data_IF_605031024228
#
_entry.id   IF_605031024228
#
_cell.length_a   1.000
_cell.length_b   1.000
_cell.length_c   1.000
_cell.angle_alpha   90.00
_cell.angle_beta   90.00
_cell.angle_gamma   90.00
#
_symmetry.space_group_name_H-M   'P 1'
#
loop_
_entity.id
_entity.type
_entity.pdbx_description
1 polymer ?
#
# COMPACT_ATOMS: atom_id res chain seq x y z
N UNK A 1 4.41 20.93 -28.15
CA UNK A 1 3.17 20.46 -28.30
C UNK A 1 2.93 19.42 -27.17
N UNK A 2 2.61 19.62 -25.76
CA UNK A 2 2.27 18.82 -24.92
C UNK A 2 1.24 18.05 -25.22
N UNK A 3 1.34 16.55 -25.18
CA UNK A 3 0.68 15.68 -25.37
C UNK A 3 -0.20 16.04 -24.21
N UNK A 4 -1.36 16.20 -25.01
CA UNK A 4 -2.54 16.11 -23.45
C UNK A 4 -2.66 14.50 -23.37
N UNK A 5 -1.60 14.32 -22.26
CA UNK A 5 -1.72 12.69 -21.64
C UNK A 5 -3.43 12.34 -21.02
N UNK A 6 -4.24 11.74 -21.30
CA UNK A 6 -5.64 11.32 -20.30
C UNK A 6 -5.27 10.75 -19.11
N UNK A 7 -6.04 11.60 -18.38
CA UNK A 7 -5.93 11.31 -17.07
C UNK A 7 -6.29 9.92 -16.73
N UNK A 8 -5.35 8.98 -16.30
CA UNK A 8 -5.55 7.45 -15.83
C UNK A 8 -6.81 7.43 -14.83
N UNK A 9 -7.45 6.76 -15.07
CA UNK A 9 -8.52 5.96 -13.99
C UNK A 9 -7.32 5.44 -13.10
N UNK A 10 -8.34 5.88 -12.10
CA UNK A 10 -7.98 5.19 -10.52
C UNK A 10 -7.62 3.73 -10.34
N UNK A 11 -8.37 2.81 -11.08
CA UNK A 11 -8.82 1.79 -11.17
C UNK A 11 -7.43 0.90 -11.67
N UNK A 12 -7.41 1.75 -13.02
CA UNK A 12 -6.16 1.26 -13.86
C UNK A 12 -4.88 0.88 -13.32
N UNK A 13 -4.23 2.37 -12.08
CA UNK A 13 -3.38 2.85 -11.94
C UNK A 13 -3.35 1.13 -10.42
N UNK A 14 -4.43 1.65 -9.69
CA UNK A 14 -4.29 -0.31 -9.08
C UNK A 14 -3.69 -1.41 -9.43
N UNK A 15 -4.19 -1.43 -10.82
CA UNK A 15 -4.06 -2.59 -11.14
C UNK A 15 -2.85 -2.94 -11.78
N UNK A 16 -2.21 -1.55 -12.55
CA UNK A 16 -0.64 -1.72 -12.51
C UNK A 16 0.29 -1.91 -11.54
N UNK A 17 -0.17 -0.94 -10.50
CA UNK A 17 0.54 -1.07 -9.04
C UNK A 17 0.81 -2.61 -8.85
N UNK A 18 -0.48 -3.83 -8.49
CA UNK A 18 -0.60 -4.35 -8.64
C UNK A 18 0.31 -5.38 -9.17
N UNK A 19 0.32 -5.40 -10.75
CA UNK A 19 1.15 -6.78 -11.56
C UNK A 19 2.74 -6.04 -11.12
N UNK A 20 3.02 -4.63 -11.20
CA UNK A 20 4.40 -4.41 -11.20
C UNK A 20 4.94 -5.03 -9.88
N UNK A 21 4.40 -4.69 -8.41
CA UNK A 21 4.69 -5.11 -7.15
C UNK A 21 4.33 -6.46 -7.06
N UNK A 22 3.72 -7.36 -7.51
CA UNK A 22 3.99 -8.79 -7.56
C UNK A 22 5.19 -9.31 -7.79
N UNK A 23 5.91 -8.54 -8.89
CA UNK A 23 7.52 -9.27 -9.33
C UNK A 23 8.31 -8.85 -8.59
N UNK A 24 7.95 -7.74 -7.46
CA UNK A 24 9.27 -7.61 -6.31
C UNK A 24 9.67 -8.47 -5.57
N UNK A 25 10.60 -9.20 -5.12
CA UNK A 25 10.56 -9.83 -4.21
C UNK A 25 11.03 -8.86 -2.76
N UNK A 26 10.29 -9.46 -1.85
CA UNK A 26 9.92 -8.34 -0.45
C UNK A 26 9.51 -9.30 0.73
N UNK A 27 10.11 -8.90 1.85
CA UNK A 27 9.12 -10.14 2.91
C UNK A 27 7.74 -9.69 3.06
N UNK A 28 7.60 -11.40 3.71
CA UNK A 28 6.31 -11.64 3.69
C UNK A 28 5.12 -10.54 4.13
N UNK A 29 5.94 -9.66 5.20
CA UNK A 29 5.32 -9.09 5.74
C UNK A 29 5.00 -7.44 5.47
N UNK A 30 5.75 -7.31 4.06
CA UNK A 30 5.68 -5.97 3.18
C UNK A 30 4.71 -6.02 2.34
N UNK A 31 4.97 -7.56 1.97
CA UNK A 31 3.81 -8.25 0.98
C UNK A 31 2.58 -8.21 1.00
N UNK A 32 1.93 -8.06 2.29
CA UNK A 32 0.90 -8.14 3.24
C UNK A 32 0.16 -6.55 3.29
N UNK A 33 0.85 -5.77 3.21
CA UNK A 33 0.78 -4.23 3.54
C UNK A 33 0.20 -3.64 2.32
N UNK A 34 1.18 -4.25 1.10
CA UNK A 34 0.93 -3.82 -0.06
C UNK A 34 0.01 -4.48 -0.61
N UNK A 35 -0.59 -6.02 -0.35
CA UNK A 35 -1.79 -6.23 -0.84
C UNK A 35 -2.96 -5.84 0.17
N UNK A 36 -2.77 -5.35 1.14
CA UNK A 36 -3.97 -4.60 1.88
C UNK A 36 -4.19 -3.54 0.89
N UNK A 37 -3.23 -2.38 0.60
CA UNK A 37 -3.26 -1.32 0.07
C UNK A 37 -3.67 -1.26 -1.38
N UNK A 38 -4.02 -2.19 -1.85
CA UNK A 38 -4.11 -2.57 -3.70
C UNK A 38 -5.44 -3.26 -3.27
N UNK A 39 -5.93 -3.34 -2.50
CA UNK A 39 -6.97 -4.20 -2.16
C UNK A 39 -7.11 -6.16 -2.95
N UNK A 40 -5.75 -6.79 -2.79
CA UNK A 40 -5.59 -7.67 -3.00
C UNK A 40 -5.31 -8.62 -2.36
N UNK A 41 -5.01 -9.94 -2.59
CA UNK A 41 -5.23 -11.23 -1.83
C UNK A 41 -3.92 -12.37 -2.00
N UNK A 42 -2.56 -11.69 -1.32
CA UNK A 42 -1.24 -11.74 -1.72
C UNK A 42 -0.63 -12.91 -0.41
N UNK A 43 -1.51 -12.56 0.25
CA UNK A 43 -0.51 -13.53 1.74
C UNK A 43 -1.95 -14.13 2.29
N UNK A 44 -1.60 -14.96 3.12
CA UNK A 44 -2.41 -16.21 3.94
C UNK A 44 -2.01 -15.80 5.93
N UNK A 45 -2.38 -15.58 6.52
CA UNK A 45 -3.50 -14.79 6.91
C UNK A 45 -3.25 -13.37 6.36
N UNK A 46 -4.51 -12.78 4.99
CA UNK A 46 -4.73 -11.88 4.48
C UNK A 46 -4.76 -10.55 5.17
N UNK A 47 -4.03 -9.91 5.34
CA UNK A 47 -4.65 -8.33 6.28
C UNK A 47 -5.30 -7.33 5.29
N UNK A 48 -6.73 -7.43 6.07
CA UNK A 48 -8.12 -6.92 5.15
C UNK A 48 -7.93 -5.10 5.57
N UNK A 49 -7.34 -4.33 6.88
CA UNK A 49 -7.36 -3.07 7.22
C UNK A 49 -6.26 -2.27 7.88
N UNK A 50 -6.04 -1.54 7.68
CA UNK A 50 -4.82 -1.25 8.74
C UNK A 50 -5.74 0.22 9.24
N UNK A 51 -4.69 0.47 10.13
CA UNK A 51 -4.94 1.86 11.26
C UNK A 51 -3.48 2.68 11.74
N UNK A 52 -4.06 3.54 11.79
CA UNK A 52 -2.43 4.71 12.14
C UNK A 52 -2.39 5.23 13.60
N UNK A 53 -2.44 4.67 14.45
CA UNK A 53 -2.52 5.35 15.85
C UNK A 53 -1.45 6.97 16.32
N UNK A 54 -2.18 7.59 17.42
CA UNK A 54 -1.85 9.16 17.41
C UNK A 54 -0.29 8.82 17.84
N UNK A 55 0.45 7.98 18.31
CA UNK A 55 2.03 8.17 18.06
C UNK A 55 2.73 7.68 17.42
N UNK A 56 2.11 7.39 16.04
CA UNK A 56 2.30 7.11 14.47
C UNK A 56 2.54 5.59 14.14
N UNK A 57 1.99 5.10 15.27
CA UNK A 57 2.18 3.43 14.86
C UNK A 57 1.40 2.72 13.62
N UNK A 58 1.61 1.75 12.87
CA UNK A 58 0.75 1.08 12.08
C UNK A 58 0.46 -0.26 12.31
N UNK A 59 -1.06 -0.34 12.43
CA UNK A 59 -1.56 -1.74 13.14
C UNK A 59 -2.39 -1.64 12.21
N UNK A 60 -2.42 -3.15 12.01
CA UNK A 60 -3.37 -4.27 11.10
C UNK A 60 -4.72 -4.78 11.60
N UNK A 61 -5.21 -5.16 10.99
CA UNK A 61 -6.34 -6.04 10.95
C UNK A 61 -5.67 -7.65 9.86
N UNK A 62 -6.22 -8.70 10.63
CA UNK A 62 -5.56 -9.54 9.38
C UNK A 62 -7.26 -10.16 9.37
N UNK A 63 -7.74 -11.09 8.49
CA UNK A 63 -9.31 -11.81 8.41
C UNK A 63 -9.17 -12.52 9.30
N UNK A 64 -10.96 -12.62 9.74
CA UNK A 64 -11.26 -13.34 10.58
C UNK A 64 -11.11 -12.54 12.55
N UNK A 65 -10.49 -12.02 12.18
CA UNK A 65 -9.79 -11.21 13.50
C UNK A 65 -10.63 -9.75 13.74
N UNK A 66 -11.37 -9.92 14.87
CA UNK A 66 -12.04 -8.94 15.66
C UNK A 66 -11.80 -7.59 15.42
N UNK A 67 -10.53 -6.80 15.25
CA UNK A 67 -9.75 -5.75 15.95
C UNK A 67 -8.38 -5.82 15.33
N UNK A 68 -7.75 -4.39 15.24
CA UNK A 68 -6.25 -4.25 14.77
C UNK A 68 -5.27 -5.23 16.04
N UNK A 69 -4.51 -5.76 15.95
CA UNK A 69 -3.91 -6.75 16.61
C UNK A 69 -2.98 -7.06 16.17
N UNK A 70 -2.34 -6.61 15.11
CA UNK A 70 -0.99 -7.14 14.35
C UNK A 70 -0.29 -5.89 14.01
N UNK A 71 1.03 -5.43 14.95
CA UNK A 71 1.80 -4.53 14.59
C UNK A 71 2.63 -4.51 13.53
N UNK A 72 2.45 -3.25 12.43
CA UNK A 72 3.25 -3.50 11.88
C UNK A 72 4.37 -2.61 11.39
N UNK A 73 4.69 -1.42 12.44
CA UNK A 73 5.82 -0.69 11.85
C UNK A 73 5.49 0.50 12.40
N UNK A 74 6.24 1.47 12.12
CA UNK A 74 6.18 3.00 12.00
C UNK A 74 5.16 3.30 10.74
N UNK A 75 4.33 4.47 10.81
CA UNK A 75 3.88 5.05 9.63
C UNK A 75 4.67 5.62 8.61
N UNK A 76 5.59 6.37 9.22
CA UNK A 76 7.03 6.80 8.83
C UNK A 76 8.06 6.23 7.60
N UNK A 77 8.18 5.22 8.66
CA UNK A 77 8.75 4.30 7.31
C UNK A 77 8.05 3.53 6.65
N UNK A 78 6.68 3.16 6.33
CA UNK A 78 6.42 2.91 5.54
C UNK A 78 6.29 3.66 4.23
N UNK A 79 5.96 5.16 4.15
CA UNK A 79 6.08 5.75 3.38
C UNK A 79 7.76 5.71 2.78
N UNK A 80 8.52 5.38 3.55
CA UNK A 80 9.90 5.65 2.69
C UNK A 80 10.29 4.01 2.29
N UNK A 81 9.12 3.14 2.67
CA UNK A 81 9.56 1.88 1.87
C UNK A 81 8.87 1.56 0.98
N UNK A 82 7.99 2.49 0.54
CA UNK A 82 6.51 2.60 -0.69
C UNK A 82 7.95 3.34 -1.58
N UNK A 83 8.71 4.10 -1.38
CA UNK A 83 9.76 5.31 -2.16
C UNK A 83 10.67 4.03 -2.84
N UNK A 84 10.71 3.53 -1.87
CA UNK A 84 11.99 2.44 -2.05
C UNK A 84 11.65 1.29 -3.05
N UNK A 85 10.55 0.73 -2.86
CA UNK A 85 10.09 -0.72 -3.22
C UNK A 85 9.49 0.20 -4.62
N UNK A 86 9.03 1.12 -4.80
CA UNK A 86 8.45 2.40 -5.97
C UNK A 86 9.57 2.16 -7.28
N UNK A 87 11.01 2.30 -6.44
CA UNK A 87 12.16 2.54 -7.62
C UNK A 87 12.39 0.79 -8.30
N UNK A 88 12.49 0.37 -7.53
CA UNK A 88 12.54 -0.87 -7.77
C UNK A 88 11.95 -1.60 -8.45
N UNK A 89 10.43 -1.63 -8.34
CA UNK A 89 9.05 -2.06 -9.83
C UNK A 89 8.89 -0.97 -10.76
N UNK A 90 9.80 -0.16 -10.57
CA UNK A 90 9.76 1.11 -11.85
C UNK A 90 8.42 1.49 -11.80
N UNK A 91 7.90 1.64 -10.70
CA UNK A 91 6.17 2.70 -10.38
C UNK A 91 6.71 4.04 -11.18
N UNK A 92 5.80 4.38 -11.56
CA UNK A 92 5.69 6.06 -12.12
C UNK A 92 5.19 7.09 -11.01
N UNK A 93 4.71 8.07 -11.37
CA UNK A 93 4.44 9.04 -10.56
C UNK A 93 3.04 9.11 -10.16
N UNK A 94 2.06 8.48 -10.96
CA UNK A 94 1.14 8.03 -10.45
C UNK A 94 0.57 7.20 -10.00
N UNK A 95 1.35 6.25 -9.97
CA UNK A 95 1.43 4.76 -9.06
C UNK A 95 1.87 4.85 -7.98
N UNK A 96 3.38 5.84 -7.52
CA UNK A 96 3.79 6.22 -6.04
C UNK A 96 2.94 7.07 -5.43
N UNK A 97 1.86 7.56 -6.65
CA UNK A 97 1.09 8.99 -5.75
C UNK A 97 0.21 8.13 -5.26
N UNK A 98 -0.79 6.87 -5.92
CA UNK A 98 -1.90 6.23 -5.89
C UNK A 98 -1.15 5.40 -4.10
N UNK A 99 -0.41 4.84 -4.24
CA UNK A 99 0.17 4.39 -3.16
C UNK A 99 0.52 5.15 -1.63
N UNK A 100 0.80 6.41 -1.97
CA UNK A 100 1.01 7.41 -0.96
C UNK A 100 -0.46 7.62 -0.75
N UNK A 101 -1.20 8.40 -1.24
CA UNK A 101 -2.95 8.46 -1.28
C UNK A 101 -3.47 7.14 -0.55
N UNK A 102 -2.80 6.29 -0.36
CA UNK A 102 -3.83 4.85 0.10
C UNK A 102 -2.92 4.78 1.67
N UNK A 103 -1.38 5.00 1.49
CA UNK A 103 -1.16 5.38 3.22
C UNK A 103 -1.93 6.54 3.95
N UNK A 104 -2.30 7.59 3.20
CA UNK A 104 -3.04 8.79 3.74
C UNK A 104 -4.19 8.88 4.30
N UNK A 105 -5.18 7.68 3.50
CA UNK A 105 -6.59 7.40 3.83
C UNK A 105 -6.71 6.91 4.87
N UNK A 106 -5.50 5.59 5.16
CA UNK A 106 -5.65 4.69 6.50
C UNK A 106 -5.19 5.66 7.28
N UNK A 107 -4.37 7.15 7.52
CA UNK A 107 -4.57 8.06 9.00
C UNK A 107 -5.81 9.15 8.96
N UNK A 108 -6.48 8.96 7.86
CA UNK A 108 -8.23 9.68 8.34
C UNK A 108 -9.06 8.75 8.88
N UNK A 109 -9.20 7.77 8.77
CA UNK A 109 -10.18 6.50 10.03
C UNK A 109 -10.06 6.82 11.16
N UNK A 110 -9.88 8.16 11.90
CA UNK A 110 -10.46 8.03 13.04
C UNK A 110 -12.12 8.95 13.21
#
# INVERSE_FOLDING_TARGET
>A
MTEDVPIRDPDQIRRDCARKLWAVDVSEHFQAILGCLLGEDWTTPRLVEMAVTPDGALLGRCDGQPGFSTFLGAAADLIRNIHGVAQVAELDGDEVGYLVAKVAETKRQR
#
